data_IF_047693351356
#
_entry.id   IF_047693351356
#
_cell.length_a   1.000
_cell.length_b   1.000
_cell.length_c   1.000
_cell.angle_alpha   90.00
_cell.angle_beta   90.00
_cell.angle_gamma   90.00
#
_symmetry.space_group_name_H-M   'P 1'
#
loop_
_entity.id
_entity.type
_entity.pdbx_description
1 polymer ?
#
# COMPACT_ATOMS: atom_id res chain seq x y z
N UNK A 1 0.33 -19.45 1.37
CA UNK A 1 -0.24 -20.03 2.27
C UNK A 1 0.52 -19.55 3.51
N UNK A 2 -0.20 -19.71 4.52
CA UNK A 2 0.21 -19.36 5.98
C UNK A 2 1.69 -18.68 6.30
N UNK A 3 2.16 -17.79 5.43
CA UNK A 3 3.35 -16.85 5.65
C UNK A 3 3.48 -16.20 6.83
N UNK A 4 4.06 -16.24 7.66
CA UNK A 4 4.23 -15.50 8.88
C UNK A 4 3.13 -15.34 9.56
N UNK A 5 2.08 -17.00 9.53
CA UNK A 5 0.92 -17.53 10.53
C UNK A 5 -0.37 -16.51 10.02
N UNK A 6 -0.48 -15.48 8.38
CA UNK A 6 -1.35 -15.35 7.71
C UNK A 6 -1.95 -16.07 7.12
N UNK A 7 -3.46 -16.24 7.67
CA UNK A 7 -4.47 -17.79 7.06
C UNK A 7 -4.86 -17.35 5.62
N UNK A 8 -4.82 -16.54 4.77
CA UNK A 8 -5.44 -16.19 3.27
C UNK A 8 -3.95 -16.48 2.74
N UNK A 9 -4.94 -16.00 1.48
CA UNK A 9 -3.75 -16.19 -0.22
C UNK A 9 -3.33 -15.35 -0.26
N UNK A 10 -4.10 -13.77 -0.12
CA UNK A 10 -4.10 -12.22 -0.02
C UNK A 10 -4.65 -12.11 1.09
N UNK A 11 -4.51 -10.48 1.19
CA UNK A 11 -5.17 -9.41 1.79
C UNK A 11 -6.34 -8.68 1.25
N UNK A 12 -7.60 -8.49 2.04
CA UNK A 12 -7.99 -7.69 1.28
C UNK A 12 -8.49 -6.27 2.76
N UNK A 13 -8.42 -5.22 2.57
CA UNK A 13 -7.95 -4.12 3.37
C UNK A 13 -9.36 -3.05 2.68
N UNK A 14 -10.31 -3.08 3.45
CA UNK A 14 -12.03 -2.28 3.48
C UNK A 14 -11.68 -1.36 4.21
N UNK A 15 -11.80 -0.47 3.94
CA UNK A 15 -12.30 1.43 4.30
C UNK A 15 -11.21 1.39 5.59
N UNK A 16 -11.24 1.87 6.72
CA UNK A 16 -10.66 1.76 8.02
C UNK A 16 -9.59 0.86 8.16
N UNK A 17 -9.50 -0.35 7.58
CA UNK A 17 -8.12 -1.65 7.76
C UNK A 17 -7.28 -0.91 6.48
N UNK A 18 -6.42 -0.49 7.45
CA UNK A 18 -4.75 0.35 6.74
C UNK A 18 -3.98 -0.43 5.46
N UNK A 19 -4.11 -2.41 6.38
CA UNK A 19 -3.35 -2.85 5.13
C UNK A 19 -3.45 -4.52 5.89
N UNK A 20 -3.03 -5.60 5.04
CA UNK A 20 -2.41 -6.99 6.26
C UNK A 20 -4.13 -7.37 6.07
N UNK A 21 -5.47 -6.82 5.55
CA UNK A 21 -6.43 -7.43 6.18
C UNK A 21 -6.86 -8.52 5.83
N UNK A 22 -7.45 -9.35 6.74
CA UNK A 22 -8.09 -11.10 6.13
C UNK A 22 -9.24 -10.76 5.52
N UNK A 23 -9.36 -11.78 4.50
CA UNK A 23 -10.60 -12.38 3.74
C UNK A 23 -11.37 -12.63 4.47
N UNK A 24 -12.53 -12.47 5.09
CA UNK A 24 -13.88 -12.67 5.13
C UNK A 24 -15.00 -12.72 4.64
N UNK A 25 -16.46 -13.06 5.81
CA UNK A 25 -17.38 -13.15 4.73
C UNK A 25 -18.24 -11.83 4.67
N UNK A 26 -17.50 -10.92 5.27
CA UNK A 26 -18.06 -9.33 4.98
C UNK A 26 -18.51 -9.27 3.50
N UNK A 27 -19.50 -8.73 2.80
CA UNK A 27 -20.16 -8.35 1.77
C UNK A 27 -19.77 -6.87 1.54
N UNK A 28 -19.12 -6.45 0.93
CA UNK A 28 -18.96 -5.13 -0.11
C UNK A 28 -20.58 -4.51 -0.01
N UNK A 29 -19.76 -3.24 0.29
CA UNK A 29 -21.48 -2.01 -0.07
C UNK A 29 -20.91 -1.22 -0.72
N UNK A 30 -22.00 -0.54 -1.11
CA UNK A 30 -21.59 0.88 -1.75
C UNK A 30 -20.83 1.29 -0.76
N UNK A 31 -20.13 2.59 -1.84
CA UNK A 31 -19.28 3.55 -0.78
C UNK A 31 -18.01 2.82 -0.01
N UNK A 32 -17.34 1.58 -0.41
CA UNK A 32 -16.64 1.08 0.35
C UNK A 32 -15.66 1.31 -0.54
N UNK A 33 -14.20 1.49 -0.11
CA UNK A 33 -12.84 0.97 -0.89
C UNK A 33 -12.40 0.10 -0.65
N UNK A 34 -11.48 -0.53 -1.15
CA UNK A 34 -10.84 -1.52 -0.71
C UNK A 34 -9.63 -2.09 -1.76
N UNK A 35 -8.55 -2.14 -0.40
CA UNK A 35 -7.33 -2.57 -1.37
C UNK A 35 -7.07 -4.27 -1.24
N UNK A 36 -6.60 -4.70 -2.49
CA UNK A 36 -6.28 -5.82 -2.49
C UNK A 36 -4.79 -5.86 -2.93
N UNK A 37 -4.05 -6.80 -1.68
CA UNK A 37 -2.63 -6.94 -2.01
C UNK A 37 -2.40 -8.37 -2.30
N UNK A 38 -1.86 -8.77 -3.17
CA UNK A 38 -1.67 -9.88 -3.29
C UNK A 38 0.03 -10.50 -3.80
N UNK A 39 0.80 -11.36 -3.12
CA UNK A 39 2.00 -11.97 -3.87
C UNK A 39 1.71 -12.95 -3.80
N UNK A 40 2.31 -13.57 -5.11
CA UNK A 40 2.87 -14.75 -5.44
C UNK A 40 3.86 -14.66 -6.07
N UNK A 41 4.23 -16.09 -5.71
CA UNK A 41 5.70 -16.88 -6.02
C UNK A 41 5.78 -18.12 -7.30
N UNK A 42 6.28 -17.88 -7.93
CA UNK A 42 6.31 -18.39 -9.28
C UNK A 42 7.76 -18.44 -9.93
N UNK A 43 8.11 -19.90 -10.44
CA UNK A 43 9.07 -20.22 -11.19
C UNK A 43 10.14 -19.36 -9.91
N UNK A 44 10.53 -19.50 -8.82
CA UNK A 44 11.42 -18.99 -8.18
C UNK A 44 11.78 -17.74 -7.73
N UNK A 45 10.63 -16.97 -8.18
CA UNK A 45 10.53 -15.79 -7.77
C UNK A 45 9.23 -14.78 -7.10
N UNK A 46 8.86 -13.98 -6.39
CA UNK A 46 8.19 -13.66 -5.69
C UNK A 46 7.61 -12.25 -6.55
N UNK A 47 6.27 -12.04 -6.97
CA UNK A 47 5.53 -11.21 -7.45
C UNK A 47 4.57 -10.12 -6.53
N UNK A 48 4.53 -9.12 -6.60
CA UNK A 48 3.89 -8.50 -5.22
C UNK A 48 2.91 -7.23 -5.67
N UNK A 49 1.60 -7.05 -5.34
CA UNK A 49 1.03 -6.06 -6.01
C UNK A 49 -0.64 -5.46 -5.37
N UNK A 50 -0.13 -4.49 -5.05
CA UNK A 50 -1.18 -3.87 -4.25
C UNK A 50 -2.59 -3.04 -5.32
N UNK A 51 -3.21 -2.90 -5.01
CA UNK A 51 -4.30 -2.23 -5.99
C UNK A 51 -5.38 -1.81 -5.19
N UNK A 52 -5.98 -0.48 -5.38
CA UNK A 52 -7.33 -0.06 -4.75
C UNK A 52 -8.24 -0.36 -6.11
N UNK A 53 -9.30 -0.49 -4.98
CA UNK A 53 -11.01 -0.66 -6.14
C UNK A 53 -12.02 0.43 -4.94
N UNK A 54 -12.65 0.47 -5.45
CA UNK A 54 -13.93 1.27 -5.18
C UNK A 54 -15.20 0.52 -5.70
N UNK A 55 -16.28 0.70 -4.66
CA UNK A 55 -17.77 -0.06 -4.62
C UNK A 55 -18.36 0.96 -5.10
N UNK A 56 -19.16 1.30 -6.25
CA UNK A 56 -20.18 2.17 -6.95
C UNK A 56 -19.69 3.56 -6.49
N UNK A 57 -20.58 4.15 -5.98
CA UNK A 57 -20.04 5.80 -5.47
C UNK A 57 -20.09 5.88 -4.29
N UNK A 58 -18.34 6.54 -4.21
CA UNK A 58 -17.50 6.74 -2.81
C UNK A 58 -17.50 8.04 -3.02
N UNK A 59 -17.70 8.64 -1.67
CA UNK A 59 -17.89 10.35 -0.87
C UNK A 59 -16.13 10.93 -1.99
N UNK A 60 -16.39 12.04 -1.94
CA UNK A 60 -14.98 13.07 -1.76
C UNK A 60 -13.61 12.70 -1.27
N UNK A 61 -13.81 12.62 0.36
CA UNK A 61 -12.77 12.18 1.01
C UNK A 61 -12.37 10.98 0.40
N UNK A 62 -12.86 9.79 0.52
CA UNK A 62 -12.10 8.53 -0.41
C UNK A 62 -11.76 8.75 -1.77
N UNK A 63 -12.59 9.63 -2.72
CA UNK A 63 -11.58 9.96 -3.85
C UNK A 63 -10.40 10.68 -3.79
N UNK A 64 -10.36 11.61 -3.09
CA UNK A 64 -9.21 12.83 -2.72
C UNK A 64 -8.06 11.30 -2.22
N UNK A 65 -8.64 10.92 -1.05
CA UNK A 65 -7.72 9.54 -0.23
C UNK A 65 -6.67 8.59 -1.56
N UNK A 66 -7.71 8.08 -2.48
CA UNK A 66 -7.19 7.52 -3.63
C UNK A 66 -6.09 8.16 -4.61
N UNK A 67 -7.03 9.31 -4.87
CA UNK A 67 -6.05 9.93 -6.00
C UNK A 67 -4.59 10.67 -5.30
N UNK A 68 -4.99 11.14 -3.96
CA UNK A 68 -3.79 11.22 -3.28
C UNK A 68 -2.58 10.36 -2.83
N UNK A 69 -3.05 8.72 -3.09
CA UNK A 69 -1.78 8.10 -2.21
C UNK A 69 -1.41 7.22 -4.08
N UNK A 70 -1.84 7.58 -5.35
CA UNK A 70 -1.77 7.40 -6.64
C UNK A 70 -0.98 8.01 -7.28
N UNK A 71 -1.19 9.35 -6.99
CA UNK A 71 0.37 10.71 -7.39
C UNK A 71 1.81 10.30 -6.58
N UNK A 72 1.00 10.36 -4.99
CA UNK A 72 2.54 10.15 -4.20
C UNK A 72 3.53 8.41 -4.83
N UNK A 73 2.55 7.84 -5.39
CA UNK A 73 3.36 6.25 -5.37
C UNK A 73 3.83 6.84 -6.82
N UNK A 74 3.01 7.06 -7.91
CA UNK A 74 4.25 7.63 -9.20
C UNK A 74 5.01 8.60 -9.07
N UNK A 75 4.97 9.70 -8.23
CA UNK A 75 6.28 10.50 -7.53
C UNK A 75 7.27 9.81 -6.83
N UNK A 76 7.11 8.77 -5.95
CA UNK A 76 8.00 7.82 -5.61
C UNK A 76 8.80 7.32 -6.54
N UNK A 77 8.08 6.69 -7.75
CA UNK A 77 8.34 5.57 -8.47
C UNK A 77 9.20 6.40 -9.60
N UNK A 78 8.95 7.08 -9.62
CA UNK A 78 9.44 8.60 -10.67
C UNK A 78 10.99 8.75 -10.01
N UNK A 79 10.85 9.06 -8.63
CA UNK A 79 12.55 8.87 -8.01
C UNK A 79 13.58 8.09 -7.99
N UNK A 80 12.60 6.73 -8.25
CA UNK A 80 13.49 5.74 -8.12
C UNK A 80 14.65 5.60 -9.38
N UNK A 81 16.10 5.87 -9.51
CA UNK A 81 16.83 5.56 -9.97
C UNK A 81 18.52 5.68 -9.59
N UNK A 82 19.03 4.97 -10.19
CA UNK A 82 20.84 4.63 -9.82
C UNK A 82 21.39 5.87 -9.42
N UNK A 83 21.83 5.42 -8.26
CA UNK A 83 22.67 6.49 -7.46
C UNK A 83 21.22 7.21 -6.34
N UNK A 84 20.17 7.15 -6.34
CA UNK A 84 19.46 7.46 -5.12
C UNK A 84 19.36 6.55 -4.45
N UNK A 85 19.00 7.02 -2.92
CA UNK A 85 18.65 6.24 -1.86
C UNK A 85 17.15 6.07 -1.30
N UNK A 86 17.03 4.44 -1.49
CA UNK A 86 15.73 3.98 -1.07
C UNK A 86 14.97 4.66 0.21
N UNK A 87 15.69 5.68 1.03
CA UNK A 87 15.75 5.63 2.29
C UNK A 87 14.94 7.36 2.31
N UNK A 88 15.31 7.78 1.18
CA UNK A 88 14.31 9.10 0.67
C UNK A 88 12.94 9.00 0.08
N UNK A 89 12.52 8.22 -0.27
CA UNK A 89 10.89 7.81 -1.06
C UNK A 89 10.46 8.15 -0.05
N UNK A 90 10.62 7.75 1.47
CA UNK A 90 9.38 8.44 2.54
C UNK A 90 9.40 9.67 2.99
N UNK A 91 10.39 10.09 2.75
CA UNK A 91 10.19 11.83 2.80
C UNK A 91 9.70 12.55 1.53
N UNK A 92 9.88 11.72 0.42
CA UNK A 92 8.93 12.40 -0.75
C UNK A 92 7.55 11.91 -0.61
N UNK A 93 6.85 10.88 -0.22
CA UNK A 93 5.68 10.68 0.28
C UNK A 93 5.09 11.88 0.99
N UNK A 94 6.16 11.90 2.30
CA UNK A 94 4.56 12.53 3.29
C UNK A 94 5.10 13.96 3.24
N UNK A 95 6.30 14.38 1.98
CA UNK A 95 6.38 16.15 1.55
C UNK A 95 5.06 16.36 0.31
N UNK A 96 4.78 15.33 -0.60
CA UNK A 96 3.75 15.01 -1.22
C UNK A 96 1.78 15.55 -0.29
N UNK A 97 1.99 14.34 0.27
CA UNK A 97 0.53 13.95 1.38
C UNK A 97 0.35 15.33 2.49
N UNK A 98 1.38 15.66 3.02
CA UNK A 98 0.95 16.63 4.35
C UNK A 98 0.42 17.43 3.47
N UNK A 99 0.89 18.25 2.88
CA UNK A 99 0.01 19.68 2.16
C UNK A 99 -1.45 18.90 1.70
N UNK A 100 -2.19 17.88 1.59
CA UNK A 100 -3.30 17.82 1.61
C UNK A 100 -3.82 17.07 2.61
N UNK A 101 -3.66 17.16 3.71
CA UNK A 101 -4.28 17.01 5.19
C UNK A 101 -4.00 15.42 4.75
N UNK A 102 -3.29 14.86 4.64
CA UNK A 102 -2.84 12.76 4.87
C UNK A 102 -1.88 13.05 5.70
N UNK A 103 -1.63 11.72 5.98
CA UNK A 103 -0.41 11.44 6.74
C UNK A 103 0.69 9.70 6.48
N UNK A 104 1.86 9.44 6.14
CA UNK A 104 1.97 7.89 5.78
C UNK A 104 2.13 7.36 7.27
N UNK A 105 1.69 6.41 6.99
CA UNK A 105 1.85 5.29 8.13
C UNK A 105 3.02 4.55 7.97
N UNK A 106 3.98 5.07 9.71
CA UNK A 106 5.32 4.96 9.94
C UNK A 106 5.52 3.25 10.62
N UNK A 107 4.37 2.72 10.94
CA UNK A 107 4.86 1.81 11.41
C UNK A 107 5.31 0.27 10.27
N UNK A 108 4.93 0.48 9.00
CA UNK A 108 5.41 -0.24 7.83
C UNK A 108 6.54 0.22 7.72
N UNK A 109 7.46 -0.66 6.86
CA UNK A 109 7.87 -0.42 5.48
C UNK A 109 7.87 -1.02 4.49
N UNK A 110 8.47 -0.94 3.05
CA UNK A 110 8.58 -1.23 2.16
C UNK A 110 9.93 -1.90 2.23
N UNK A 111 9.61 -3.03 1.30
CA UNK A 111 10.65 -4.42 1.18
C UNK A 111 11.01 -4.31 -0.12
N UNK A 112 12.51 -5.02 -0.39
CA UNK A 112 12.90 -5.93 -1.28
C UNK A 112 12.18 -6.89 -1.68
N UNK A 113 11.92 -7.33 -3.30
CA UNK A 113 11.55 -8.63 -3.92
C UNK A 113 12.32 -9.57 -4.77
N UNK A 114 12.75 -10.87 -5.53
CA UNK A 114 12.81 -11.44 -6.01
C UNK A 114 13.06 -12.87 -5.69
N UNK A 115 14.03 -13.69 -5.16
CA UNK A 115 13.96 -15.05 -4.61
C UNK A 115 13.54 -14.58 -3.29
N UNK A 116 14.35 -14.48 -2.89
CA UNK A 116 13.04 -13.93 -1.32
C UNK A 116 12.99 -12.89 -1.21
N UNK A 117 11.69 -12.73 -0.50
CA UNK A 117 11.47 -11.32 0.21
C UNK A 117 12.24 -11.04 1.17
N UNK A 118 12.65 -9.88 1.02
CA UNK A 118 14.04 -9.27 1.84
C UNK A 118 13.75 -7.73 2.10
N UNK A 119 14.01 -7.56 3.91
CA UNK A 119 13.71 -6.51 4.39
C UNK A 119 15.21 -5.66 4.52
N UNK A 120 16.56 -6.48 3.74
CA UNK A 120 17.74 -5.96 4.19
C UNK A 120 17.35 -4.45 3.37
N UNK A 121 16.91 -4.45 3.12
CA UNK A 121 16.57 -2.76 1.97
C UNK A 121 15.26 -2.03 2.24
N UNK A 122 15.05 -2.17 3.55
CA UNK A 122 13.96 -0.73 3.84
C UNK A 122 14.04 0.22 4.03
N UNK A 123 12.98 0.37 2.53
CA UNK A 123 12.14 2.00 2.83
C UNK A 123 11.52 2.29 4.07
N UNK A 124 11.78 3.06 4.50
CA UNK A 124 11.06 3.73 6.00
C UNK A 124 9.57 4.25 5.26
N UNK A 125 9.04 4.10 4.32
CA UNK A 125 7.83 4.21 3.68
C UNK A 125 7.23 3.32 2.63
N UNK A 126 6.09 2.20 3.35
CA UNK A 126 5.00 1.91 2.51
C UNK A 126 4.12 2.67 2.39
N UNK A 127 3.86 2.88 1.22
CA UNK A 127 2.54 3.89 0.70
C UNK A 127 1.22 3.50 1.72
N UNK A 128 1.28 3.55 2.77
CA UNK A 128 0.03 3.88 3.18
C UNK A 128 -0.74 5.41 3.58
N UNK A 129 -1.43 5.89 3.08
CA UNK A 129 -1.90 6.88 3.46
C UNK A 129 -3.08 7.38 4.06
N UNK A 130 -3.22 7.88 5.36
CA UNK A 130 -4.37 7.82 6.28
C UNK A 130 -4.83 9.55 6.42
N UNK A 131 -6.40 9.62 6.81
CA UNK A 131 -6.70 10.92 6.94
C UNK A 131 -6.50 11.07 8.25
N UNK A 132 -5.97 11.99 8.61
CA UNK A 132 -5.62 12.61 9.92
C UNK A 132 -7.00 13.23 10.66
N UNK A 133 -7.66 12.59 11.45
CA UNK A 133 -8.18 13.51 12.60
C UNK A 133 -7.87 14.39 12.90
#
# INVERSE_FOLDING_TARGET
MNYHGFPKSCCTSVNEVICHGIPDDRKLEEGDIINLDITVYLDGYHGDCSEMFVVGEVDDDGKKLLQATYDCWISACQFVQPGKDYKDIGGIIEDYITPLGFSSVRNFCGHGIGKVCSFLHTSRAMILVHVSN
#
